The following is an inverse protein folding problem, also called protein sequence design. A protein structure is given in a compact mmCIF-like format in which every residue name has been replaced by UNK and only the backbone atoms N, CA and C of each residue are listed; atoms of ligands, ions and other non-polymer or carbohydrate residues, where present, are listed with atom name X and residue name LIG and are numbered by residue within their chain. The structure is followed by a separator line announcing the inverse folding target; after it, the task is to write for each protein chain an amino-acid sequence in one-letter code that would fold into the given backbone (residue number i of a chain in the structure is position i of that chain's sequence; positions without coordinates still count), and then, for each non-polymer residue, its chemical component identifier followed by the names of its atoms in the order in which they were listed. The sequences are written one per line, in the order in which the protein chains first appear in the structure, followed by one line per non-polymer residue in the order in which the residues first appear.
data_IF_828762207039
#
_entry.id   IF_828762207039
#
_cell.length_a   1.000
_cell.length_b   1.000
_cell.length_c   1.000
_cell.angle_alpha   90.00
_cell.angle_beta   90.00
_cell.angle_gamma   90.00
#
_symmetry.space_group_name_H-M   'P 1'
#
loop_
_entity.id
_entity.type
_entity.pdbx_description
1 polymer ?
#
# COMPACT_ATOMS: atom_id res chain seq x y z
N UNK A 1 -3.65 18.70 -16.83
CA UNK A 1 -4.86 19.02 -16.31
C UNK A 1 -6.20 18.99 -17.34
N UNK A 2 -5.94 19.76 -18.09
CA UNK A 2 -6.92 20.66 -18.80
C UNK A 2 -7.65 18.97 -19.99
N UNK A 3 -6.96 18.58 -20.37
CA UNK A 3 -7.11 17.14 -21.13
C UNK A 3 -7.38 16.24 -20.31
N UNK A 4 -7.13 15.58 -19.39
CA UNK A 4 -8.14 15.55 -18.00
C UNK A 4 -9.50 15.27 -17.86
N UNK A 5 -9.53 16.64 -17.81
CA UNK A 5 -10.68 17.24 -17.04
C UNK A 5 -12.01 17.33 -17.99
N UNK A 6 -11.10 17.66 -19.63
CA UNK A 6 -12.21 17.55 -20.71
C UNK A 6 -12.51 16.06 -20.67
N UNK A 7 -12.21 15.23 -21.16
CA UNK A 7 -12.42 13.59 -20.75
C UNK A 7 -13.20 13.58 -19.93
N UNK A 8 -13.06 14.06 -18.97
CA UNK A 8 -14.33 13.46 -17.95
C UNK A 8 -15.23 14.66 -17.28
N UNK A 9 -15.31 15.44 -18.11
CA UNK A 9 -16.46 16.53 -17.41
C UNK A 9 -16.52 17.29 -16.55
N UNK A 10 -15.51 17.20 -16.21
CA UNK A 10 -14.60 18.31 -14.74
C UNK A 10 -14.78 19.34 -15.25
N UNK A 11 -15.76 20.76 -14.66
CA UNK A 11 -15.94 21.74 -14.96
C UNK A 11 -15.20 22.53 -13.93
N UNK A 12 -14.70 22.49 -13.08
CA UNK A 12 -14.04 23.01 -11.94
C UNK A 12 -12.38 22.60 -11.44
N UNK A 13 -11.52 23.76 -12.00
CA UNK A 13 -10.22 23.28 -12.14
C UNK A 13 -9.40 24.32 -11.43
N UNK A 14 -8.43 24.12 -10.57
CA UNK A 14 -7.96 25.15 -9.69
C UNK A 14 -6.25 24.61 -9.97
N UNK A 15 -5.47 25.23 -10.14
CA UNK A 15 -4.26 25.86 -9.96
C UNK A 15 -3.50 25.93 -8.86
N UNK A 16 -4.11 26.25 -8.10
CA UNK A 16 -3.68 26.26 -7.08
C UNK A 16 -4.37 25.88 -5.61
N UNK A 17 -3.66 25.13 -4.95
CA UNK A 17 -4.18 24.34 -3.97
C UNK A 17 -4.96 24.73 -2.79
N UNK A 18 -4.62 25.62 -2.28
CA UNK A 18 -5.29 26.82 -1.50
C UNK A 18 -6.63 27.23 -1.97
N UNK A 19 -6.26 27.32 -3.02
CA UNK A 19 -8.08 27.96 -4.04
C UNK A 19 -9.35 26.65 -3.61
N UNK A 20 -8.49 25.74 -4.25
CA UNK A 20 -9.06 24.36 -4.14
C UNK A 20 -9.69 23.89 -2.81
N UNK A 21 -8.84 24.16 -1.78
CA UNK A 21 -9.55 24.11 -0.45
C UNK A 21 -10.96 25.04 0.21
N UNK A 22 -10.56 26.04 -0.12
CA UNK A 22 -11.81 27.72 -0.01
C UNK A 22 -12.68 26.83 -0.54
N UNK A 23 -13.14 25.81 -1.98
CA UNK A 23 -14.21 25.82 -2.35
C UNK A 23 -15.09 25.20 -1.42
N UNK A 24 -16.47 25.77 -0.79
CA UNK A 24 -17.27 24.52 -0.07
C UNK A 24 -18.46 23.71 -0.46
N UNK A 25 -18.23 23.59 -2.19
CA UNK A 25 -18.53 22.29 -2.51
C UNK A 25 -17.69 21.21 -2.47
N UNK A 26 -16.52 21.26 -2.06
CA UNK A 26 -15.59 20.25 -2.02
C UNK A 26 -15.38 19.74 -0.73
N UNK A 27 -15.96 18.17 0.00
CA UNK A 27 -16.06 17.81 0.69
C UNK A 27 -14.43 16.98 1.38
N UNK A 28 -13.89 16.45 0.13
CA UNK A 28 -13.03 15.19 0.11
C UNK A 28 -12.12 15.52 -0.76
N UNK A 29 -10.56 15.62 -0.70
CA UNK A 29 -9.84 15.46 -1.95
C UNK A 29 -8.83 14.17 -2.21
N UNK A 30 -8.67 14.22 -2.82
CA UNK A 30 -7.59 12.91 -3.40
C UNK A 30 -6.33 12.91 -3.45
N UNK A 31 -5.24 13.44 -2.78
CA UNK A 31 -4.23 13.41 -2.92
C UNK A 31 -3.09 12.65 -3.92
N UNK A 32 -2.48 13.07 -4.77
CA UNK A 32 -1.86 12.14 -5.72
C UNK A 32 -0.62 13.00 -6.05
N UNK A 33 0.10 13.88 -5.54
CA UNK A 33 1.26 14.75 -5.47
C UNK A 33 2.46 13.79 -5.56
N UNK A 34 3.78 14.68 -6.06
CA UNK A 34 5.27 13.82 -5.36
C UNK A 34 4.47 13.36 -4.06
N UNK A 35 5.39 11.91 -3.72
CA UNK A 35 5.38 11.79 -2.02
C UNK A 35 5.90 12.52 -0.73
N UNK A 36 7.06 13.49 -0.97
CA UNK A 36 7.56 14.51 -0.16
C UNK A 36 6.35 15.33 0.13
N UNK A 37 5.24 15.53 -0.58
CA UNK A 37 4.02 16.60 -0.15
C UNK A 37 3.16 15.88 0.37
N UNK A 38 3.15 14.79 0.48
CA UNK A 38 2.05 13.61 1.29
C UNK A 38 1.09 14.28 2.32
N UNK A 39 2.27 14.33 3.05
CA UNK A 39 1.41 15.13 4.88
C UNK A 39 1.13 16.32 4.73
N UNK A 40 2.30 16.98 4.04
CA UNK A 40 1.76 18.76 4.61
C UNK A 40 0.62 18.71 3.47
N UNK A 41 0.44 18.43 2.01
CA UNK A 41 -0.70 18.41 1.86
C UNK A 41 -2.08 18.17 2.47
N UNK A 42 -2.13 16.42 3.12
CA UNK A 42 -2.78 16.19 3.81
C UNK A 42 -3.61 17.05 4.99
N UNK A 43 -2.10 17.28 5.92
CA UNK A 43 -2.39 18.15 7.06
C UNK A 43 -3.20 19.48 6.87
N UNK A 44 -2.96 19.99 5.70
CA UNK A 44 -3.17 21.16 5.64
C UNK A 44 -4.80 21.15 5.00
N UNK A 45 -5.11 20.44 4.42
CA UNK A 45 -6.71 19.42 3.78
C UNK A 45 -8.01 19.60 4.58
N UNK A 46 -7.12 18.65 5.53
CA UNK A 46 -7.94 18.60 7.35
C UNK A 46 -7.94 19.64 7.84
N UNK A 47 -7.01 20.24 8.33
CA UNK A 47 -7.61 22.03 8.71
C UNK A 47 -8.41 22.79 8.23
N UNK A 48 -8.27 22.68 6.85
CA UNK A 48 -9.29 23.39 6.19
C UNK A 48 -10.64 23.18 5.85
N UNK A 49 -11.14 21.71 6.29
CA UNK A 49 -12.26 21.16 6.53
C UNK A 49 -12.84 19.73 5.23
N UNK A 50 -11.49 19.28 4.75
CA UNK A 50 -11.89 18.32 4.11
C UNK A 50 -11.33 16.82 4.33
N UNK A 51 -12.44 16.16 3.98
CA UNK A 51 -11.94 14.62 4.27
C UNK A 51 -10.37 14.24 3.37
N UNK A 52 -9.72 13.45 3.72
CA UNK A 52 -8.47 13.53 2.64
C UNK A 52 -8.22 11.72 2.69
N UNK A 53 -8.43 11.13 1.20
CA UNK A 53 -7.22 10.02 0.87
C UNK A 53 -6.19 10.69 -0.03
N UNK A 54 -4.92 9.88 0.91
CA UNK A 54 -3.65 10.06 -0.16
C UNK A 54 -3.28 9.07 -0.34
N UNK A 55 -2.28 8.94 -1.58
CA UNK A 55 -1.84 7.79 -2.12
C UNK A 55 -0.41 7.47 -1.38
N UNK A 56 0.19 6.21 -1.37
CA UNK A 56 1.12 5.99 -0.54
C UNK A 56 2.89 6.73 -0.89
N UNK A 57 3.26 6.52 0.40
CA UNK A 57 3.07 6.45 1.51
C UNK A 57 2.21 6.77 2.49
N UNK A 58 2.14 7.39 3.42
CA UNK A 58 1.42 8.77 4.01
C UNK A 58 2.45 10.26 4.56
N UNK A 59 3.25 9.37 4.27
CA UNK A 59 4.41 10.35 4.82
C UNK A 59 5.94 9.68 4.62
N UNK A 60 6.99 10.91 4.66
CA UNK A 60 8.46 10.44 4.37
C UNK A 60 9.45 10.18 5.75
N UNK A 61 8.95 10.91 7.27
CA UNK A 61 9.15 10.85 8.57
C UNK A 61 8.40 10.93 9.33
N UNK A 62 8.91 10.41 10.43
CA UNK A 62 7.57 10.03 11.98
C UNK A 62 7.02 10.97 12.01
N UNK A 63 7.54 11.87 12.25
CA UNK A 63 7.44 13.47 12.71
C UNK A 63 5.84 13.70 11.80
N UNK A 64 5.80 13.73 10.85
CA UNK A 64 4.86 13.83 9.70
C UNK A 64 3.82 12.81 9.78
N UNK A 65 3.93 11.74 10.29
CA UNK A 65 2.81 10.66 10.25
C UNK A 65 2.16 11.33 11.81
N UNK A 66 3.32 11.43 12.78
CA UNK A 66 2.28 12.25 14.28
C UNK A 66 1.24 13.10 13.60
N UNK A 67 2.30 14.65 12.99
CA UNK A 67 1.48 15.70 12.94
C UNK A 67 -0.25 15.43 12.53
N UNK A 68 0.51 14.13 11.55
CA UNK A 68 -1.02 14.06 10.46
C UNK A 68 -2.03 13.00 11.48
N UNK A 69 -1.72 12.77 12.36
CA UNK A 69 -2.32 12.01 12.98
C UNK A 69 -3.16 13.19 14.31
N UNK A 70 -2.03 13.96 14.42
CA UNK A 70 -2.75 14.90 15.36
C UNK A 70 -4.06 16.07 14.66
N UNK A 71 -3.55 15.98 13.47
CA UNK A 71 -4.46 16.77 12.46
C UNK A 71 -6.02 16.00 12.25
N UNK A 72 -5.71 14.97 12.24
CA UNK A 72 -7.16 13.90 12.07
C UNK A 72 -7.92 13.84 13.56
N UNK A 73 -7.16 13.93 14.93
CA UNK A 73 -7.77 14.15 15.90
C UNK A 73 -8.39 15.40 16.02
N UNK A 74 -7.31 16.47 15.63
CA UNK A 74 -7.79 17.72 16.09
C UNK A 74 -9.17 18.34 15.30
N UNK A 75 -9.56 17.71 14.11
CA UNK A 75 -10.47 18.03 12.94
C UNK A 75 -11.67 17.00 13.30
N UNK A 76 -11.56 16.00 13.71
CA UNK A 76 -12.38 14.41 13.30
C UNK A 76 -13.14 14.65 12.10
N UNK A 77 -12.24 14.61 11.10
CA UNK A 77 -12.71 14.29 9.57
C UNK A 77 -11.54 13.07 9.47
N UNK A 78 -12.28 12.35 8.64
CA UNK A 78 -11.47 11.04 8.07
C UNK A 78 -10.57 11.30 6.81
N UNK A 79 -9.77 10.50 6.87
CA UNK A 79 -8.04 9.85 6.21
C UNK A 79 -7.82 8.53 6.14
N UNK A 80 -7.70 8.23 5.30
CA UNK A 80 -7.38 7.13 4.38
C UNK A 80 -5.98 7.34 3.50
N UNK A 81 -5.26 6.49 3.92
CA UNK A 81 -4.12 6.03 2.86
C UNK A 81 -4.42 4.83 1.65
N UNK A 82 -4.40 5.19 0.37
CA UNK A 82 -5.12 4.80 -0.31
C UNK A 82 -3.76 3.56 -1.27
N UNK A 83 -3.78 2.41 0.02
CA UNK A 83 -2.78 1.43 -0.28
C UNK A 83 -3.89 0.38 -1.17
N UNK A 84 -3.36 0.27 -1.88
CA UNK A 84 -3.72 -0.85 -3.65
C UNK A 84 -3.82 -2.41 -3.20
N UNK A 85 -2.82 -2.71 -2.62
CA UNK A 85 -2.15 -4.47 -2.57
C UNK A 85 -3.37 -4.72 -1.35
N UNK A 86 -3.54 -4.14 -0.25
CA UNK A 86 -4.95 -4.65 0.71
C UNK A 86 -6.43 -4.50 -0.11
N UNK A 87 -5.99 -3.95 -1.43
CA UNK A 87 -7.47 -4.03 -2.29
C UNK A 87 -7.54 -5.15 -3.54
N UNK A 88 -6.54 -5.70 -3.85
CA UNK A 88 -6.03 -6.64 -4.99
C UNK A 88 -7.55 -7.96 -4.70
N UNK A 89 -7.11 -8.18 -5.73
CA UNK A 89 -8.20 -9.44 -5.66
C UNK A 89 -6.97 -10.30 -5.01
N UNK A 90 -5.89 -10.48 -5.50
CA UNK A 90 -4.87 -11.61 -4.65
C UNK A 90 -5.20 -11.16 -3.30
N UNK A 91 -4.97 -10.70 -2.65
CA UNK A 91 -5.42 -10.00 -1.21
C UNK A 91 -6.88 -10.50 -0.51
N UNK A 92 -7.60 -9.87 -1.75
CA UNK A 92 -9.17 -10.43 -0.72
C UNK A 92 -9.31 -11.44 -0.97
N UNK A 93 -8.73 -12.33 -2.01
CA UNK A 93 -9.06 -13.99 -2.18
C UNK A 93 -8.38 -14.48 -0.38
N UNK A 94 -7.20 -14.15 -0.33
CA UNK A 94 -6.18 -14.62 0.44
C UNK A 94 -7.04 -14.07 1.96
N UNK A 95 -7.49 -12.93 2.30
CA UNK A 95 -8.35 -12.41 3.40
C UNK A 95 -9.83 -13.22 2.99
N UNK A 96 -10.38 -13.82 2.35
CA UNK A 96 -11.24 -14.57 2.32
C UNK A 96 -11.05 -16.12 2.49
N UNK A 97 -9.95 -16.70 2.31
CA UNK A 97 -9.35 -18.02 2.67
C UNK A 97 -9.11 -17.74 4.53
N UNK A 98 -8.57 -16.63 4.96
CA UNK A 98 -7.84 -16.42 6.15
C UNK A 98 -9.31 -16.24 7.20
N UNK A 99 -10.37 -15.76 6.87
CA UNK A 99 -11.75 -15.64 7.32
C UNK A 99 -12.57 -16.59 7.40
N UNK A 100 -12.37 -17.50 6.50
CA UNK A 100 -13.26 -18.96 6.25
C UNK A 100 -12.75 -20.15 7.19
N UNK A 101 -11.22 -19.62 7.83
CA UNK A 101 -10.40 -20.33 9.00
C UNK A 101 -10.05 -21.73 7.86
N UNK A 102 -10.14 -21.46 6.39
CA UNK A 102 -9.25 -22.63 5.48
C UNK A 102 -7.57 -22.51 5.16
N UNK A 103 -6.99 -21.48 6.04
CA UNK A 103 -5.53 -21.63 5.60
C UNK A 103 -5.34 -21.91 7.41
N UNK A 104 -6.43 -22.15 8.05
CA UNK A 104 -5.69 -23.15 9.21
C UNK A 104 -4.93 -21.84 10.38
N UNK A 105 -4.39 -22.09 11.25
CA UNK A 105 -3.55 -21.23 11.67
C UNK A 105 -2.36 -20.34 11.05
N UNK A 106 -1.88 -18.73 10.75
CA UNK A 106 -1.30 -18.48 10.43
C UNK A 106 0.20 -19.22 10.99
N UNK A 107 1.47 -19.28 9.93
CA UNK A 107 2.94 -19.52 10.55
C UNK A 107 3.25 -18.37 10.40
N UNK A 108 3.99 -17.47 9.18
CA UNK A 108 4.71 -16.88 8.32
C UNK A 108 3.99 -16.13 7.20
N UNK A 109 4.23 -14.71 7.38
CA UNK A 109 3.99 -14.37 5.86
C UNK A 109 5.27 -13.67 5.26
N UNK A 110 5.27 -13.82 4.25
CA UNK A 110 6.58 -12.78 3.27
C UNK A 110 5.67 -12.21 2.34
N UNK A 111 6.63 -10.74 1.65
CA UNK A 111 6.09 -9.94 0.70
C UNK A 111 7.45 -9.01 -0.01
N UNK A 112 7.36 -9.16 -1.31
CA UNK A 112 8.54 -8.02 -1.68
C UNK A 112 7.88 -7.65 -2.89
N UNK A 113 8.36 -6.35 -2.92
CA UNK A 113 8.09 -5.32 -4.35
C UNK A 113 9.20 -4.68 -4.74
N UNK A 114 9.70 -5.69 -5.83
CA UNK A 114 11.14 -5.35 -6.97
C UNK A 114 10.24 -4.24 -7.85
N UNK A 115 10.95 -3.40 -7.91
CA UNK A 115 10.84 -2.41 -8.47
C UNK A 115 11.53 -1.39 -9.20
N UNK A 116 11.96 -1.47 -10.29
CA UNK A 116 13.29 -0.47 -10.98
C UNK A 116 12.67 0.92 -11.48
N UNK A 117 13.08 2.06 -10.68
CA UNK A 117 12.40 3.32 -10.70
C UNK A 117 13.11 4.29 -12.11
N UNK A 118 14.13 3.90 -12.36
CA UNK A 118 15.06 4.50 -13.87
C UNK A 118 14.47 4.54 -15.04
N UNK A 119 14.38 6.08 -15.04
CA UNK A 119 13.20 7.04 -15.94
C UNK A 119 12.01 7.81 -15.51
N UNK A 120 11.64 7.47 -14.39
CA UNK A 120 10.74 7.80 -13.56
C UNK A 120 10.86 9.10 -12.72
N UNK A 121 9.82 9.90 -12.78
CA UNK A 121 10.32 11.09 -11.87
C UNK A 121 11.59 11.81 -10.56
N UNK A 122 11.81 12.82 -10.77
CA UNK A 122 12.95 12.73 -10.23
C UNK A 122 13.32 12.93 -8.65
N UNK A 123 11.96 12.93 -7.97
CA UNK A 123 12.49 12.94 -7.31
C UNK A 123 12.10 11.45 -6.44
N UNK A 124 12.08 10.12 -7.27
CA UNK A 124 11.74 9.26 -6.94
C UNK A 124 13.45 8.39 -6.79
N UNK A 125 14.30 9.73 -7.29
CA UNK A 125 16.18 9.32 -7.14
C UNK A 125 17.11 9.64 -5.62
N UNK A 126 15.83 10.74 -5.06
CA UNK A 126 16.23 11.01 -3.61
C UNK A 126 14.91 9.80 -2.60
N UNK A 127 14.47 8.39 -3.05
CA UNK A 127 13.64 7.63 -1.82
C UNK A 127 14.88 6.51 -1.97
N UNK A 128 14.42 6.28 -0.40
CA UNK A 128 14.98 5.45 0.10
C UNK A 128 14.18 4.02 -0.32
N UNK A 129 14.60 2.80 -0.24
CA UNK A 129 13.82 1.51 -0.89
C UNK A 129 12.41 1.21 0.60
N UNK A 130 12.99 1.17 1.60
CA UNK A 130 11.98 1.31 2.46
C UNK A 130 11.05 2.31 2.74
N UNK A 131 11.63 3.21 1.98
CA UNK A 131 10.21 4.52 2.85
C UNK A 131 9.43 4.31 1.69
N UNK A 132 9.19 3.39 0.52
CA UNK A 132 8.62 3.36 -0.30
C UNK A 132 8.07 1.66 0.07
N UNK A 133 7.82 1.13 0.99
CA UNK A 133 7.61 -0.01 1.29
C UNK A 133 6.31 -0.72 1.78
N UNK A 134 5.29 0.00 1.94
CA UNK A 134 3.66 0.32 2.27
C UNK A 134 3.00 -1.04 1.50
N UNK A 135 3.59 -1.33 0.10
CA UNK A 135 2.90 -2.25 -0.37
C UNK A 135 3.37 -3.94 -0.18
N UNK A 136 4.12 -4.15 1.05
CA UNK A 136 4.18 -5.34 1.38
C UNK A 136 4.61 -5.50 2.37
N UNK A 137 4.13 -4.40 3.00
CA UNK A 137 4.35 -3.92 4.63
C UNK A 137 2.56 -3.97 4.92
N UNK A 138 1.59 -3.17 3.98
CA UNK A 138 0.24 -3.67 4.22
C UNK A 138 -0.38 -4.57 4.34
N UNK A 139 -0.06 -5.86 3.06
CA UNK A 139 -0.69 -6.29 3.02
C UNK A 139 -0.11 -7.72 4.27
N UNK A 140 0.58 -7.79 4.75
CA UNK A 140 1.32 -8.59 6.09
C UNK A 140 0.85 -8.39 6.84
N UNK A 141 0.38 -6.81 7.64
CA UNK A 141 -0.29 -6.38 8.29
C UNK A 141 -1.51 -6.26 8.56
N UNK A 142 -2.23 -6.06 7.51
CA UNK A 142 -3.55 -6.15 7.10
C UNK A 142 -4.07 -7.55 6.83
N UNK A 143 -3.82 -8.86 6.66
CA UNK A 143 -4.06 -9.84 6.67
C UNK A 143 -4.12 -10.39 8.37
N UNK A 144 -4.29 -9.70 9.68
CA UNK A 144 -4.14 -10.05 10.58
C UNK A 144 -4.81 -9.08 11.42
N UNK A 145 -5.41 -7.91 10.31
CA UNK A 145 -5.47 -6.37 10.78
C UNK A 145 -4.91 -6.26 12.07
N UNK A 146 -3.36 -6.01 11.73
CA UNK A 146 -2.06 -5.96 13.08
C UNK A 146 -1.69 -4.59 12.91
N UNK A 147 -0.48 -4.72 13.65
CA UNK A 147 0.74 -3.52 13.84
C UNK A 147 1.83 -3.82 14.05
N UNK A 148 2.39 -3.39 13.61
CA UNK A 148 4.08 -3.97 13.52
C UNK A 148 4.18 -2.89 15.42
N UNK A 149 4.98 -3.84 15.33
CA UNK A 149 5.55 -4.09 17.30
C UNK A 149 7.31 -3.65 17.20
N UNK A 150 7.77 -3.85 16.04
CA UNK A 150 9.38 -3.65 16.38
C UNK A 150 9.95 -4.41 14.52
N UNK A 151 10.62 -3.68 14.13
CA UNK A 151 11.56 -4.04 13.20
C UNK A 151 13.16 -4.66 13.30
N UNK A 152 13.35 -5.40 12.65
CA UNK A 152 15.05 -5.73 12.43
C UNK A 152 15.15 -5.47 10.78
N UNK A 153 15.99 -4.76 10.06
CA UNK A 153 16.18 -4.94 8.31
C UNK A 153 18.07 -4.67 8.62
N UNK A 154 18.12 -5.63 7.30
CA UNK A 154 19.68 -5.31 6.70
C UNK A 154 19.71 -4.93 4.97
N UNK A 155 20.58 -4.30 5.41
CA UNK A 155 21.00 -3.71 4.06
C UNK A 155 21.90 -4.12 3.20
N UNK A 156 21.70 -4.40 1.41
CA UNK A 156 22.24 -5.69 0.90
C UNK A 156 23.06 -4.86 -0.26
N UNK A 157 23.66 -5.34 -0.65
CA UNK A 157 24.64 -4.59 -2.15
C UNK A 157 24.99 -3.24 -2.07
N UNK A 158 25.32 -2.71 -3.03
CA UNK A 158 25.60 -1.50 -3.46
C UNK A 158 24.91 -0.34 -4.09
N UNK A 159 24.39 0.77 -4.16
CA UNK A 159 23.35 1.23 -5.04
C UNK A 159 24.20 1.83 -5.86
N UNK A 160 23.97 2.54 -7.13
CA UNK A 160 25.20 2.94 -8.09
C UNK A 160 25.36 4.65 -7.23
N UNK A 161 26.52 5.44 -7.62
CA UNK A 161 27.16 6.33 -6.56
C UNK A 161 25.97 7.80 -7.05
N UNK A 162 25.41 8.26 -7.94
CA UNK A 162 24.64 9.17 -8.33
C UNK A 162 23.49 9.08 -7.55
N UNK A 163 22.72 7.82 -7.30
CA UNK A 163 21.48 7.07 -6.52
C UNK A 163 22.32 7.77 -5.10
N UNK A 164 22.89 7.31 -4.60
CA UNK A 164 23.08 7.27 -3.11
C UNK A 164 23.80 8.68 -2.96
N UNK A 165 24.28 9.28 -3.73
CA UNK A 165 23.84 10.88 -3.00
C UNK A 165 22.68 11.35 -3.03
N UNK A 166 21.73 11.59 -3.71
CA UNK A 166 21.07 12.06 -3.79
C UNK A 166 19.55 11.29 -2.82
N UNK A 167 20.30 9.91 -2.40
CA UNK A 167 18.91 9.16 -1.51
C UNK A 167 19.70 9.60 -0.07
N UNK A 168 20.92 9.48 0.14
CA UNK A 168 21.53 9.77 1.23
C UNK A 168 21.47 7.67 1.43
N UNK A 169 20.86 6.90 0.81
CA UNK A 169 21.02 5.59 1.21
C UNK A 169 22.21 5.23 -0.05
N UNK A 170 22.72 4.05 0.94
CA UNK A 170 24.09 3.21 0.09
C UNK A 170 23.83 1.44 -0.59
N UNK A 171 22.49 1.20 0.64
CA UNK A 171 21.91 0.03 -0.14
C UNK A 171 20.99 -0.26 -1.32
N UNK A 172 21.63 -1.27 -2.60
CA UNK A 172 20.86 -1.60 -3.30
C UNK A 172 19.16 -2.45 -3.05
N UNK A 173 19.91 -2.82 -2.18
CA UNK A 173 18.47 -3.96 -1.29
C UNK A 173 18.43 -3.76 -0.57
N UNK A 174 16.86 -3.60 0.84
CA UNK A 174 16.49 -3.48 2.12
C UNK A 174 15.52 -4.75 2.04
N UNK A 175 16.12 -5.69 3.29
CA UNK A 175 15.55 -6.50 3.76
C UNK A 175 14.97 -6.89 5.44
N UNK A 176 14.12 -7.03 5.38
CA UNK A 176 12.95 -5.99 6.71
C UNK A 176 12.68 -7.74 7.36
N UNK A 177 12.14 -8.03 8.71
CA UNK A 177 12.02 -8.75 9.02
C UNK A 177 10.82 -7.59 10.49
N UNK A 178 9.96 -8.13 10.22
CA UNK A 178 8.91 -7.40 11.07
C UNK A 178 7.68 -8.33 12.40
N UNK A 179 7.90 -7.69 13.48
CA UNK A 179 6.98 -8.51 14.65
C UNK A 179 5.67 -7.69 14.61
N UNK A 180 5.08 -8.55 14.68
CA UNK A 180 3.64 -8.49 14.81
C UNK A 180 2.73 -8.17 16.26
N UNK A 181 2.50 -6.83 15.96
CA UNK A 181 1.96 -6.68 17.93
C UNK A 181 0.89 -7.95 18.00
N UNK A 182 1.15 -8.22 19.62
CA UNK A 182 0.08 -8.43 20.35
C UNK A 182 -0.12 -9.95 19.17
N UNK A 183 0.57 -10.90 18.29
CA UNK A 183 0.34 -11.74 17.79
C UNK A 183 1.66 -12.67 17.96
N UNK A 184 1.68 -14.25 17.43
CA UNK A 184 2.73 -14.91 17.14
C UNK A 184 3.73 -14.55 15.99
N UNK A 185 2.54 -14.00 15.19
CA UNK A 185 3.51 -13.83 13.93
C UNK A 185 4.29 -13.21 13.43
N UNK A 186 5.59 -13.59 12.42
CA UNK A 186 6.65 -12.14 12.10
C UNK A 186 6.20 -12.69 10.01
N UNK A 187 6.55 -11.03 9.84
CA UNK A 187 6.50 -10.68 8.60
C UNK A 187 7.98 -10.87 7.97
N UNK A 188 8.48 -11.17 6.80
CA UNK A 188 9.44 -11.01 5.89
C UNK A 188 9.30 -9.91 4.65
N UNK A 189 9.85 -8.94 4.77
CA UNK A 189 9.65 -7.80 3.44
C UNK A 189 10.92 -7.66 2.74
N UNK A 190 11.13 -7.81 1.47
CA UNK A 190 12.04 -6.61 1.30
C UNK A 190 11.96 -5.94 -0.33
N UNK A 191 12.28 -4.65 -0.24
CA UNK A 191 12.44 -3.95 -1.17
C UNK A 191 13.80 -3.15 -2.06
N UNK A 192 14.27 -2.94 -3.41
CA UNK A 192 14.95 -2.44 -4.25
C UNK A 192 13.93 -1.40 -4.98
N UNK A 193 14.84 -0.31 -5.25
CA UNK A 193 13.73 1.08 -6.03
C UNK A 193 15.23 0.99 -7.31
N UNK A 194 16.29 0.34 -7.33
CA UNK A 194 17.46 0.38 -8.89
C UNK A 194 18.55 -0.32 -8.56
N UNK A 195 18.90 -0.87 -9.56
CA UNK A 195 20.35 -1.50 -9.82
C UNK A 195 20.19 -3.10 -9.06
N UNK A 196 18.61 -3.32 -9.74
CA UNK A 196 18.47 -5.28 -9.08
C UNK A 196 17.76 -5.63 -10.92
N UNK A 197 18.24 -6.11 -11.32
CA UNK A 197 17.85 -6.77 -12.63
C UNK A 197 16.30 -7.66 -12.21
N UNK A 198 15.13 -7.12 -11.89
CA UNK A 198 14.18 -7.98 -11.30
C UNK A 198 13.32 -6.96 -12.02
N UNK A 199 12.07 -7.47 -12.82
CA UNK A 199 10.96 -6.90 -12.75
C UNK A 199 10.05 -6.72 -11.77
N UNK A 200 8.54 -6.13 -12.32
CA UNK A 200 8.10 -5.53 -11.33
C UNK A 200 7.16 -6.69 -10.85
N UNK A 201 7.03 -6.81 -9.45
CA UNK A 201 6.41 -7.57 -8.60
C UNK A 201 5.86 -6.56 -7.23
N UNK A 202 4.56 -6.73 -7.01
CA UNK A 202 3.44 -6.93 -6.02
C UNK A 202 3.81 -8.49 -5.30
N UNK A 203 3.69 -7.88 -4.01
CA UNK A 203 3.39 -9.86 -3.72
C UNK A 203 3.17 -9.74 -2.15
N UNK A 204 2.33 -11.23 -1.61
CA UNK A 204 2.41 -11.54 -0.57
C UNK A 204 2.55 -13.01 -0.73
N UNK A 205 3.11 -13.59 0.16
CA UNK A 205 3.11 -15.23 -0.30
C UNK A 205 2.60 -15.44 1.69
N UNK A 206 1.51 -16.28 1.82
CA UNK A 206 0.95 -16.16 3.46
C UNK A 206 0.94 -17.89 3.73
N UNK A 207 1.80 -18.08 4.58
CA UNK A 207 1.85 -19.63 4.93
C UNK A 207 1.45 -19.81 6.53
N UNK A 208 -0.01 -20.95 5.82
CA UNK A 208 -0.86 -21.43 6.87
C UNK A 208 -0.59 -22.90 7.37
N UNK A 209 -1.39 -23.53 8.54
CA UNK A 209 -0.75 -25.27 8.62
C UNK A 209 -2.36 -25.90 8.07
N UNK A 210 -3.13 -25.39 6.92
CA UNK A 210 -3.84 -26.21 6.36
C UNK A 210 -3.60 -25.39 4.91
N UNK A 211 -3.64 -24.77 4.59
CA UNK A 211 -2.86 -24.65 3.58
C UNK A 211 -1.93 -22.88 3.30
N UNK A 212 -1.42 -22.71 1.64
CA UNK A 212 -0.64 -21.51 2.05
C UNK A 212 -0.66 -20.78 0.22
N UNK A 213 -0.83 -19.75 0.54
CA UNK A 213 -0.30 -19.35 -0.73
C UNK A 213 0.83 -18.32 -1.39
N UNK A 214 1.30 -19.02 -2.35
CA UNK A 214 2.22 -17.91 -3.29
C UNK A 214 1.58 -17.40 -4.32
N UNK A 215 2.49 -15.77 -4.28
CA UNK A 215 1.60 -15.40 -5.22
C UNK A 215 2.90 -15.07 -6.42
N UNK A 216 1.94 -15.20 -7.68
CA UNK A 216 2.71 -15.26 -8.80
C UNK A 216 4.09 -14.74 -8.97
N UNK A 217 5.27 -15.22 -9.35
CA UNK A 217 6.73 -14.72 -9.55
C UNK A 217 6.66 -14.33 -10.93
N UNK A 218 6.11 -14.47 -11.60
CA UNK A 218 5.75 -13.56 -13.04
C UNK A 218 4.62 -13.39 -13.24
N UNK A 219 4.61 -11.78 -13.38
CA UNK A 219 2.89 -11.20 -13.75
C UNK A 219 2.11 -11.99 -15.23
N UNK A 220 1.17 -11.85 -15.06
CA UNK A 220 0.06 -12.98 -15.90
C UNK A 220 0.08 -14.08 -15.74
N UNK A 221 1.59 -14.86 -15.11
CA UNK A 221 0.88 -16.40 -14.24
C UNK A 221 0.16 -16.55 -13.11
N UNK A 222 -0.61 -17.70 -13.25
CA UNK A 222 -1.28 -17.89 -11.87
C UNK A 222 -0.30 -18.12 -10.31
N UNK A 223 -1.17 -17.80 -9.53
CA UNK A 223 -0.70 -17.95 -8.33
C UNK A 223 -0.97 -19.50 -7.23
N UNK A 224 -0.19 -19.84 -6.90
CA UNK A 224 -0.14 -21.18 -6.37
C UNK A 224 -0.89 -21.16 -5.01
N UNK A 225 -1.43 -22.29 -4.80
CA UNK A 225 -2.16 -22.54 -3.07
C UNK A 225 -1.91 -24.14 -3.45
N UNK A 226 -1.05 -24.39 -1.79
CA UNK A 226 -0.64 -25.49 -1.75
C UNK A 226 -2.06 -25.94 -0.33
N UNK A 227 -1.98 -26.92 -0.02
CA UNK A 227 -2.66 -27.63 0.71
C UNK A 227 -1.86 -29.20 1.18
N UNK A 228 -1.91 -28.78 2.66
CA UNK A 228 -0.87 -29.48 3.93
C UNK A 228 -1.93 -31.01 3.23
N UNK A 229 -1.42 -32.11 3.34
CA UNK A 229 -0.99 -33.62 3.76
C UNK A 229 -1.68 -34.15 2.65
N UNK A 230 -1.61 -33.77 1.20
CA UNK A 230 -2.18 -34.53 0.48
C UNK A 230 -1.33 -35.66 0.22
N UNK A 231 -1.86 -37.27 0.47
CA UNK A 231 -0.75 -38.26 0.34
C UNK A 231 -0.16 -38.61 -1.17
N UNK A 232 -1.06 -37.93 -1.85
CA UNK A 232 -1.09 -38.37 -3.76
C UNK A 232 -0.50 -36.87 -4.77
N UNK A 233 -0.43 -35.87 -3.84
CA UNK A 233 0.15 -34.86 -4.36
C UNK A 233 0.87 -33.53 -3.71
N UNK A 234 2.29 -34.08 -4.61
CA UNK A 234 3.55 -32.63 -4.23
C UNK A 234 3.14 -31.78 -5.34
N UNK A 235 2.02 -32.09 -6.23
CA UNK A 235 2.12 -30.82 -7.23
C UNK A 235 1.48 -29.56 -6.73
N UNK A 236 1.94 -28.92 -6.76
CA UNK A 236 0.63 -27.76 -6.05
C UNK A 236 0.02 -26.72 -7.13
N UNK A 237 -1.30 -26.70 -6.86
CA UNK A 237 -2.77 -26.11 -7.74
C UNK A 237 -2.32 -24.75 -8.02
N UNK A 238 -2.39 -24.26 -9.27
CA UNK A 238 -2.86 -23.01 -9.65
C UNK A 238 -3.73 -22.49 -9.50
N UNK A 239 -4.10 -21.57 -9.14
CA UNK A 239 -5.43 -20.41 -8.36
C UNK A 239 -6.03 -19.95 -9.24
N UNK A 240 -7.17 -20.26 -9.92
CA UNK A 240 -7.97 -19.09 -10.93
C UNK A 240 -8.78 -18.24 -9.35
N UNK A 241 -8.14 -16.60 -9.61
CA UNK A 241 -8.53 -15.51 -8.44
C UNK A 241 -9.86 -14.89 -9.16
N UNK A 242 -10.69 -15.27 -8.44
CA UNK A 242 -12.11 -14.04 -8.96
C UNK A 242 -11.97 -11.89 -8.63
N UNK A 243 -12.62 -11.74 -9.70
CA UNK A 243 -12.00 -10.39 -9.92
C UNK A 243 -12.67 -9.46 -8.33
N UNK A 244 -13.64 -10.63 -7.70
CA UNK A 244 -14.77 -9.21 -6.38
C UNK A 244 -15.21 -8.38 -6.85
N UNK A 245 -15.79 -8.77 -8.10
CA UNK A 245 -16.65 -6.95 -8.25
C UNK A 245 -17.85 -7.04 -8.28
N UNK A 246 -18.01 -8.16 -7.71
CA UNK A 246 -19.85 -8.26 -6.81
C UNK A 246 -19.94 -7.98 -5.28
N UNK A 247 -18.57 -7.59 -4.96
CA UNK A 247 -18.39 -6.64 -3.35
C UNK A 247 -18.70 -4.81 -3.51
N UNK A 248 -18.31 -4.64 -4.95
CA UNK A 248 -19.11 -3.37 -5.37
C UNK A 248 -20.11 -3.16 -6.01
N UNK A 249 -20.75 -1.29 -5.56
CA UNK A 249 -22.04 -1.32 -6.48
C UNK A 249 -22.10 -1.66 -7.99
N UNK A 250 -22.86 -1.69 -8.23
CA UNK A 250 -23.34 -2.14 -9.81
C UNK A 250 -22.77 -1.31 -10.65
N UNK A 251 -22.54 -0.06 -10.76
CA UNK A 251 -22.26 0.30 -11.33
C UNK A 251 -20.49 0.80 -11.86
N UNK A 252 -20.30 0.18 -10.63
CA UNK A 252 -18.75 0.31 -10.39
C UNK A 252 -17.80 -0.97 -10.36
N UNK A 253 -18.84 -1.85 -10.85
CA UNK A 253 -17.76 -3.74 -10.74
C UNK A 253 -17.40 -3.42 -12.10
N UNK A 254 -17.25 -2.97 -13.21
CA UNK A 254 -16.86 -2.94 -14.34
C UNK A 254 -14.88 -2.78 -14.39
N UNK A 255 -14.89 -1.73 -13.29
CA UNK A 255 -13.72 -0.41 -12.91
C UNK A 255 -12.64 -1.95 -12.32
N UNK A 256 -12.91 -3.01 -11.85
CA UNK A 256 -11.88 -4.18 -11.45
C UNK A 256 -11.27 -4.98 -12.66
N UNK A 257 -11.76 -4.62 -13.81
CA UNK A 257 -10.44 -5.28 -14.95
C UNK A 257 -10.50 -4.22 -15.98
N UNK A 258 -9.22 -4.39 -16.97
CA UNK A 258 -8.80 -3.28 -17.95
C UNK A 258 -10.37 -3.84 -18.81
N UNK A 259 -10.60 -2.67 -19.59
CA UNK A 259 -11.73 -2.84 -20.29
C UNK A 259 -10.95 -1.89 -21.85
N UNK A 260 -11.38 -2.42 -22.58
CA UNK A 260 -10.59 -1.77 -23.91
C UNK A 260 -11.88 -1.26 -24.78
N UNK A 261 -12.74 -0.24 -23.96
CA UNK A 261 -13.99 0.25 -24.71
C UNK A 261 -14.20 1.71 -24.87
N UNK A 262 -14.00 2.13 -26.26
CA UNK A 262 -13.69 3.28 -26.78
C UNK A 262 -15.34 4.14 -25.80
N UNK A 263 -16.32 3.89 -25.26
CA UNK A 263 -16.91 4.81 -24.66
C UNK A 263 -16.97 4.92 -23.49
N UNK A 264 -15.47 3.69 -22.56
CA UNK A 264 -15.41 3.56 -21.39
C UNK A 264 -14.02 4.72 -20.68
N UNK A 265 -14.28 5.99 -20.24
CA UNK A 265 -13.24 6.64 -19.61
C UNK A 265 -12.60 6.17 -18.82
N UNK A 266 -12.32 5.56 -18.23
CA UNK A 266 -10.87 4.79 -17.47
C UNK A 266 -10.01 4.60 -18.18
N UNK A 267 -8.94 5.07 -18.16
CA UNK A 267 -7.54 4.68 -18.74
C UNK A 267 -7.50 3.13 -18.48
N UNK A 268 -6.53 2.19 -19.45
CA UNK A 268 -6.00 1.14 -19.67
C UNK A 268 -5.45 0.53 -18.16
N UNK A 269 -5.75 1.37 -16.84
CA UNK A 269 -5.30 0.81 -15.99
C UNK A 269 -6.19 0.22 -14.78
N UNK A 270 -7.61 0.00 -15.56
CA UNK A 270 -8.31 -0.32 -14.59
C UNK A 270 -8.26 -1.94 -13.91
N UNK A 271 -7.15 -2.48 -14.67
CA UNK A 271 -7.07 -3.90 -13.71
C UNK A 271 -5.66 -3.62 -12.89
N UNK A 272 -5.20 -2.36 -13.17
CA UNK A 272 -3.70 -1.83 -12.43
C UNK A 272 -3.75 -2.68 -10.95
N UNK A 273 -3.06 -3.34 -10.40
CA UNK A 273 -3.03 -3.10 -8.70
C UNK A 273 -3.62 -4.09 -8.42
N UNK A 274 -4.08 -5.20 -9.47
CA UNK A 274 -5.33 -6.54 -8.97
C UNK A 274 -6.55 -6.05 -8.98
N UNK A 275 -6.76 -4.60 -10.03
CA UNK A 275 -8.09 -4.40 -9.71
C UNK A 275 -8.48 -3.54 -8.74
N UNK A 276 -7.46 -2.81 -7.60
CA UNK A 276 -7.69 -2.76 -6.35
C UNK A 276 -8.39 -1.04 -6.54
N UNK A 277 -8.32 -0.34 -7.22
CA UNK A 277 -8.44 1.11 -7.36
C UNK A 277 -10.22 1.16 -6.95
N UNK A 278 -11.05 0.34 -7.98
CA UNK A 278 -12.81 0.92 -7.48
C UNK A 278 -13.02 0.71 -5.91
N UNK A 279 -12.38 -0.89 -5.41
CA UNK A 279 -12.66 -1.15 -4.09
C UNK A 279 -11.87 -0.09 -2.95
N UNK A 280 -11.00 0.47 -3.20
CA UNK A 280 -10.76 1.05 -2.73
C UNK A 280 -10.89 2.73 -1.86
N UNK A 281 -11.33 3.21 -3.95
CA UNK A 281 -12.28 4.39 -3.61
C UNK A 281 -13.52 4.34 -3.02
N UNK A 282 -14.26 3.35 -3.29
CA UNK A 282 -15.81 2.77 -2.63
C UNK A 282 -15.71 2.51 -1.24
N UNK A 283 -13.93 2.11 -0.64
CA UNK A 283 -14.01 1.76 0.67
C UNK A 283 -13.97 3.65 1.11
N UNK A 284 -13.45 4.09 0.68
CA UNK A 284 -13.23 5.66 1.52
C UNK A 284 -14.78 6.19 1.50
N UNK A 285 -15.06 6.23 0.16
CA UNK A 285 -16.55 7.30 0.07
C UNK A 285 -17.95 6.49 0.88
N UNK A 286 -17.81 5.42 0.89
CA UNK A 286 -18.90 4.57 1.79
C UNK A 286 -18.66 4.75 3.56
N UNK A 287 -17.19 5.03 3.92
CA UNK A 287 -16.87 5.26 5.15
C UNK A 287 -17.08 6.39 5.55
N UNK A 288 -17.67 7.85 4.50
CA UNK A 288 -17.71 9.19 4.78
C UNK A 288 -19.03 9.08 4.93
N UNK A 289 -19.80 8.61 3.92
CA UNK A 289 -21.08 8.34 3.96
C UNK A 289 -22.05 7.67 5.01
N UNK A 290 -20.95 6.87 6.05
CA UNK A 290 -21.50 5.65 6.99
C UNK A 290 -21.28 6.35 8.34
N UNK A 291 -20.09 7.30 7.94
CA UNK A 291 -19.85 7.92 9.58
C UNK A 291 -19.02 7.39 9.95
N UNK A 292 -17.94 6.45 9.43
CA UNK A 292 -16.79 5.47 9.87
C UNK A 292 -15.39 6.05 9.56
N UNK A 293 -14.59 5.01 10.34
CA UNK A 293 -13.22 5.17 10.04
C UNK A 293 -13.24 4.30 8.84
N UNK A 294 -12.19 5.25 7.90
CA UNK A 294 -11.56 3.98 6.35
C UNK A 294 -10.71 2.92 6.66
N UNK A 295 -10.56 2.22 6.11
CA UNK A 295 -9.82 0.88 6.06
C UNK A 295 -8.58 1.28 5.16
N UNK A 296 -7.39 1.73 5.10
CA UNK A 296 -6.58 1.62 6.22
C UNK A 296 -6.81 3.04 7.14
N UNK A 297 -6.98 3.59 7.91
CA UNK A 297 -7.14 4.85 8.61
C UNK A 297 -5.45 5.65 8.85
N UNK A 298 -5.74 6.65 9.78
CA UNK A 298 -4.70 7.77 9.75
C UNK A 298 -3.61 6.92 10.71
N UNK A 299 -4.21 5.87 11.77
CA UNK A 299 -3.36 5.52 12.84
C UNK A 299 -2.65 4.07 12.16
N UNK A 300 -3.58 3.58 11.42
CA UNK A 300 -2.58 2.05 10.86
C UNK A 300 -2.05 2.59 9.82
N UNK A 301 -2.21 3.73 8.53
CA UNK A 301 -1.17 4.14 7.72
C UNK A 301 0.36 4.61 8.53
N UNK A 302 0.07 5.37 9.61
CA UNK A 302 1.19 5.80 10.33
C UNK A 302 1.64 4.63 10.87
N UNK A 303 1.88 3.77 11.29
CA UNK A 303 2.26 2.67 11.85
C UNK A 303 2.87 1.37 10.82
N UNK A 304 2.40 1.82 9.22
CA UNK A 304 2.95 1.16 8.57
C UNK A 304 3.46 1.84 7.66
N UNK A 305 3.31 2.84 7.47
CA UNK A 305 5.05 3.95 7.02
C UNK A 305 5.82 3.52 7.69
N UNK A 306 5.71 3.90 9.09
CA UNK A 306 6.84 4.33 9.67
C UNK A 306 7.66 2.72 10.35
N UNK A 307 7.01 1.74 9.05
CA UNK A 307 7.57 0.32 9.57
C UNK A 307 8.70 0.29 8.65
N UNK A 308 8.76 1.15 7.19
CA UNK A 308 9.71 1.17 6.52
C UNK A 308 11.06 2.32 7.00
N UNK A 309 10.27 3.43 7.61
CA UNK A 309 11.32 4.35 8.12
C UNK A 309 12.40 3.69 8.82
N UNK A 310 11.72 2.85 10.17
CA UNK A 310 12.22 1.95 11.30
C UNK A 310 13.02 1.19 10.41
N UNK A 311 12.64 0.46 9.61
CA UNK A 311 13.58 -0.39 8.85
C UNK A 311 15.16 0.13 8.15
N UNK A 312 14.51 1.10 7.21
CA UNK A 312 16.46 1.68 6.98
C UNK A 312 16.78 2.26 8.22
N UNK A 313 16.43 2.65 9.50
CA UNK A 313 17.56 3.04 10.34
C UNK A 313 17.83 1.99 11.25
N UNK A 314 17.06 1.01 10.68
CA UNK A 314 17.73 -0.59 11.58
C UNK A 314 19.13 -1.44 10.94
N UNK A 315 18.42 -0.80 9.02
CA UNK A 315 19.34 -1.45 8.66
C UNK A 315 21.34 -0.25 8.07
N UNK A 316 20.80 0.45 8.66
CA UNK A 316 22.07 1.45 8.87
C UNK A 316 22.65 1.14 9.82
N UNK A 317 22.13 0.75 11.04
CA UNK A 317 22.32 0.81 12.36
C UNK A 317 22.90 -1.44 12.23
N UNK A 318 23.36 -1.77 11.16
CA UNK A 318 23.76 -2.91 11.11
C UNK A 318 22.24 -4.17 11.60
N UNK A 319 21.20 -3.93 11.10
CA UNK A 319 20.15 -4.87 12.04
C UNK A 319 20.00 -4.55 13.32
N UNK A 320 19.91 -3.72 14.23
CA UNK A 320 19.18 -3.47 15.26
C UNK A 320 17.68 -3.95 15.31
N UNK A 321 17.14 -4.21 16.48
CA UNK A 321 15.80 -3.77 17.08
C UNK A 321 15.66 -2.30 16.90
N UNK A 322 14.76 -1.97 16.16
CA UNK A 322 13.46 -0.75 16.52
C UNK A 322 12.37 -0.90 16.62
N UNK A 323 12.07 -0.36 17.81
CA UNK A 323 10.68 -0.32 18.42
C UNK A 323 9.93 0.69 17.15
N UNK A 324 8.54 0.46 17.35
CA UNK A 324 8.13 1.07 16.62
C UNK A 324 7.33 2.07 16.94
N UNK A 325 7.05 3.76 16.67
CA UNK A 325 6.45 4.69 17.32
C UNK A 325 5.09 4.47 17.64
N UNK A 326 4.62 4.89 18.84
CA UNK A 326 3.50 4.93 19.43
C UNK A 326 2.68 6.04 18.77
N UNK A 327 1.26 6.22 17.81
CA UNK A 327 0.73 7.17 17.69
C UNK A 327 -0.95 6.86 18.46
N UNK A 328 -0.87 8.10 19.03
CA UNK A 328 -1.99 8.44 19.81
C UNK A 328 -3.65 8.60 18.78
N UNK A 329 -4.39 8.06 18.76
CA UNK A 329 -5.74 8.34 18.00
C UNK A 329 -7.23 7.70 18.60
#
# INVERSE_FOLDING_TARGET
MNTVAEQFGIEKRYTDYDELLKDPEIDAVHINSPIPDHASQSIKALRAGKHVMCTVPMATTIEECEELCNAVEETGLKYMMAETVVYSREFLFIKELYDKGELGKLQYLAASHPQDMDGWPSYWEEMIPMHYATHVVSPCLGMVDGLAEYVSCFGSGTVREDIAQKSGNKFAVESCHIKIKDNDLSAHVWRFLYDVARQYRESIDVYGSKKSFEWTLVEGQPSILHVAKRPEAEIPEPVEIPDFAHLLPEPIQKFTQSIEDADHLSFVQGGGHGGSHPHMVNEFLSSLVEDRDPWPNAKTAANWTCVGICAHQSAEQGGVKIDMPAFTL
#
